data_IF_433605100451
#
_entry.id   IF_433605100451
#
_cell.length_a   1.000
_cell.length_b   1.000
_cell.length_c   1.000
_cell.angle_alpha   90.00
_cell.angle_beta   90.00
_cell.angle_gamma   90.00
#
_symmetry.space_group_name_H-M   'P 1'
#
loop_
_entity.id
_entity.type
_entity.pdbx_description
1 polymer ?
#
# COMPACT_ATOMS: atom_id res chain seq x y z
N UNK A 1 21.00 1.45 4.72
CA UNK A 1 21.55 0.60 6.30
C UNK A 1 19.81 0.75 6.76
N UNK A 2 19.36 -0.80 7.14
CA UNK A 2 18.10 -1.00 7.61
C UNK A 2 18.23 -0.54 9.36
N UNK A 3 17.78 -0.46 10.06
CA UNK A 3 17.63 -0.12 11.31
C UNK A 3 18.05 -1.64 12.13
N UNK A 4 19.29 -1.89 13.04
CA UNK A 4 19.19 -2.88 13.58
C UNK A 4 19.04 -2.88 15.19
N UNK A 5 18.96 -2.06 15.43
CA UNK A 5 18.64 -1.50 16.93
C UNK A 5 17.30 -0.36 17.47
N UNK A 6 16.41 -0.89 17.25
CA UNK A 6 14.99 0.07 17.20
C UNK A 6 15.05 0.79 18.63
N UNK A 7 15.29 0.49 19.42
CA UNK A 7 15.09 1.54 20.63
C UNK A 7 16.16 2.15 20.89
N UNK A 8 17.11 2.09 20.14
CA UNK A 8 18.69 3.18 20.36
C UNK A 8 18.16 3.86 19.33
N UNK A 9 17.37 3.52 18.11
CA UNK A 9 17.17 4.19 16.51
C UNK A 9 16.08 6.07 17.59
N UNK A 10 15.33 5.14 18.27
CA UNK A 10 14.03 5.61 18.57
C UNK A 10 14.43 6.55 19.97
N UNK A 11 15.32 6.54 20.61
CA UNK A 11 16.06 7.15 21.64
C UNK A 11 15.23 7.03 22.78
N UNK A 12 15.11 5.79 23.24
CA UNK A 12 13.68 5.14 24.20
C UNK A 12 14.43 3.95 25.20
N UNK A 13 13.66 4.72 25.93
CA UNK A 13 14.70 3.33 27.61
C UNK A 13 13.54 2.28 27.63
N UNK A 14 14.09 1.04 27.59
CA UNK A 14 13.51 -0.23 27.99
C UNK A 14 11.68 -0.20 28.27
N UNK A 15 11.27 0.93 29.62
CA UNK A 15 10.72 0.92 30.39
C UNK A 15 9.37 1.95 29.47
N UNK A 16 10.14 3.05 28.07
CA UNK A 16 9.79 3.60 27.15
C UNK A 16 8.58 2.40 26.49
N UNK A 17 9.32 1.54 25.92
CA UNK A 17 9.26 0.77 24.81
C UNK A 17 8.14 -0.01 25.80
N UNK A 18 8.39 -0.52 26.61
CA UNK A 18 7.09 -1.49 27.37
C UNK A 18 5.98 -0.64 27.64
N UNK A 19 5.91 0.51 27.96
CA UNK A 19 4.72 1.82 28.21
C UNK A 19 3.97 1.81 26.85
N UNK A 20 4.47 2.23 25.94
CA UNK A 20 3.92 2.21 24.51
C UNK A 20 3.57 0.83 23.95
N UNK A 21 3.92 -0.06 24.30
CA UNK A 21 3.57 -1.09 24.26
C UNK A 21 1.96 -1.37 24.59
N UNK A 22 2.07 -1.70 25.74
CA UNK A 22 0.91 -1.70 26.89
C UNK A 22 -0.42 -0.60 26.23
N UNK A 23 0.25 0.53 26.23
CA UNK A 23 -0.91 1.46 25.68
C UNK A 23 -1.36 1.26 23.88
N UNK A 24 -0.74 0.19 23.09
CA UNK A 24 -1.22 0.07 21.90
C UNK A 24 -2.24 -0.70 22.49
N UNK A 25 -1.58 -1.46 23.17
CA UNK A 25 -2.63 -3.33 23.41
C UNK A 25 -4.00 -2.55 24.20
N UNK A 26 -3.97 -1.60 25.07
CA UNK A 26 -4.84 -1.24 25.63
C UNK A 26 -5.89 -0.07 24.61
N UNK A 27 -5.53 0.34 23.48
CA UNK A 27 -6.06 1.06 22.76
C UNK A 27 -7.29 -0.37 21.63
N UNK A 28 -5.95 -1.17 21.35
CA UNK A 28 -6.73 -2.36 20.90
C UNK A 28 -7.66 -2.58 21.44
N UNK A 29 -7.78 -3.23 22.28
CA UNK A 29 -8.72 -4.37 23.55
C UNK A 29 -10.12 -2.70 23.65
N UNK A 30 -9.80 -1.12 23.65
CA UNK A 30 -11.12 -0.33 23.99
C UNK A 30 -11.50 -0.48 22.91
N UNK A 31 -11.04 -0.63 21.40
CA UNK A 31 -11.74 -0.12 20.56
C UNK A 31 -12.35 -1.99 19.73
N UNK A 32 -11.88 -3.17 20.32
CA UNK A 32 -12.35 -4.23 19.65
C UNK A 32 -13.63 -4.67 20.81
N UNK A 33 -13.24 -4.30 21.86
CA UNK A 33 -14.80 -4.29 23.11
C UNK A 33 -16.01 -3.39 22.71
N UNK A 34 -15.26 -2.32 21.82
CA UNK A 34 -16.55 -1.22 21.54
C UNK A 34 -17.52 -1.77 20.02
N UNK A 35 -16.83 -2.62 19.57
CA UNK A 35 -17.41 -3.08 18.45
C UNK A 35 -18.91 -3.51 18.54
N UNK A 36 -19.94 -3.38 17.69
CA UNK A 36 -20.73 -3.40 17.22
C UNK A 36 -22.15 -2.80 16.24
N UNK A 37 -23.35 -2.71 16.46
CA UNK A 37 -24.39 -2.64 15.29
C UNK A 37 -23.75 -1.11 14.35
N UNK A 38 -23.04 -0.13 14.80
CA UNK A 38 -22.72 0.85 14.23
C UNK A 38 -21.67 0.43 12.77
N UNK A 39 -20.83 -0.61 13.41
CA UNK A 39 -19.75 -1.19 12.58
C UNK A 39 -20.12 -2.01 11.30
N UNK A 40 -21.15 -3.07 12.06
CA UNK A 40 -21.58 -4.01 10.83
C UNK A 40 -22.88 -3.45 10.16
N UNK A 41 -23.28 -2.25 10.16
CA UNK A 41 -24.15 -1.41 9.31
C UNK A 41 -23.30 -0.72 8.36
N UNK A 42 -22.23 -0.20 8.95
CA UNK A 42 -21.03 0.45 7.95
C UNK A 42 -20.64 -0.50 7.22
N UNK A 43 -20.05 -2.14 7.45
CA UNK A 43 -19.84 -2.42 5.95
C UNK A 43 -21.10 -3.39 5.33
N UNK A 44 -21.99 -3.63 5.73
CA UNK A 44 -23.01 -3.89 4.92
C UNK A 44 -23.61 -3.15 4.12
N UNK A 45 -23.32 -1.15 4.51
CA UNK A 45 -24.12 -0.18 3.45
C UNK A 45 -22.94 -0.35 2.59
N UNK A 46 -21.89 -0.38 2.71
CA UNK A 46 -20.47 -0.40 1.67
C UNK A 46 -20.70 -1.50 0.83
N UNK A 47 -21.26 -2.65 0.86
CA UNK A 47 -21.48 -4.18 0.24
C UNK A 47 -22.63 -3.72 -0.55
N UNK A 48 -23.85 -2.92 -0.02
CA UNK A 48 -24.95 -2.48 -1.20
C UNK A 48 -24.50 -1.61 -1.74
N UNK A 49 -23.40 -0.53 -1.45
CA UNK A 49 -23.23 0.62 -2.36
C UNK A 49 -22.50 -0.13 -3.70
N UNK A 50 -21.53 -1.10 -3.32
CA UNK A 50 -20.79 -1.67 -4.21
C UNK A 50 -21.50 -2.31 -5.47
N UNK A 51 -22.17 -2.94 -4.68
CA UNK A 51 -22.85 -3.98 -5.78
C UNK A 51 -23.94 -3.60 -6.26
N UNK A 52 -24.70 -2.34 -6.02
CA UNK A 52 -25.56 -1.60 -6.32
C UNK A 52 -24.52 -0.92 -7.67
N UNK A 53 -23.27 -0.42 -7.68
CA UNK A 53 -22.51 0.27 -8.31
C UNK A 53 -21.95 -0.62 -9.49
N UNK A 54 -21.93 -1.80 -9.09
CA UNK A 54 -21.23 -3.02 -9.88
C UNK A 54 -22.78 -3.31 -11.06
N UNK A 55 -24.28 -3.58 -10.89
CA UNK A 55 -25.30 -3.98 -11.62
C UNK A 55 -25.75 -2.53 -12.14
N UNK A 56 -25.56 -1.26 -11.66
CA UNK A 56 -25.76 -0.22 -12.57
C UNK A 56 -25.15 0.13 -14.04
N UNK A 57 -23.78 0.12 -12.83
CA UNK A 57 -22.63 0.22 -14.44
C UNK A 57 -22.77 -0.54 -15.47
N UNK A 58 -22.59 -1.95 -14.82
CA UNK A 58 -23.13 -2.85 -16.09
C UNK A 58 -24.55 -3.00 -16.97
N UNK A 59 -25.45 -2.44 -16.29
CA UNK A 59 -26.89 -2.00 -17.15
C UNK A 59 -26.39 -0.71 -17.62
N UNK A 60 -26.00 0.22 -17.19
CA UNK A 60 -25.01 1.27 -18.19
C UNK A 60 -24.93 0.99 -19.63
N UNK A 61 -24.24 0.05 -19.59
CA UNK A 61 -23.23 -0.18 -20.77
C UNK A 61 -23.97 -0.85 -21.43
N UNK A 62 -24.68 -1.91 -21.27
CA UNK A 62 -26.19 -2.50 -21.66
C UNK A 62 -27.13 -1.52 -22.38
N UNK A 63 -27.69 -0.75 -22.04
CA UNK A 63 -28.66 0.42 -22.10
C UNK A 63 -28.38 0.97 -24.07
N UNK A 64 -27.09 1.01 -24.52
CA UNK A 64 -26.97 1.28 -25.97
C UNK A 64 -27.27 0.14 -26.69
N UNK A 65 -26.82 -0.84 -26.13
CA UNK A 65 -27.12 -2.23 -26.85
C UNK A 65 -28.88 -2.13 -26.90
N UNK A 66 -29.75 -2.05 -25.94
CA UNK A 66 -31.17 -2.28 -25.70
C UNK A 66 -31.52 -1.73 -26.90
N UNK A 67 -31.26 0.15 -26.74
CA UNK A 67 -31.86 0.88 -27.72
C UNK A 67 -31.77 0.93 -28.55
N UNK A 68 -29.97 -0.02 -29.53
CA UNK A 68 -30.38 -0.06 -30.63
C UNK A 68 -31.45 -1.04 -31.39
N UNK A 69 -31.52 -2.39 -30.27
CA UNK A 69 -32.13 -3.05 -31.02
C UNK A 69 -34.08 -2.68 -30.98
N UNK A 70 -34.40 -1.75 -29.86
CA UNK A 70 -35.56 -0.89 -29.70
C UNK A 70 -35.49 -0.32 -30.63
N UNK A 71 -35.07 0.53 -31.23
CA UNK A 71 -34.92 1.57 -32.56
C UNK A 71 -35.13 1.08 -33.63
N UNK A 72 -34.60 -0.49 -33.85
CA UNK A 72 -34.64 -1.49 -35.11
C UNK A 72 -35.98 -1.48 -35.04
N UNK A 73 -36.69 -1.87 -34.33
CA UNK A 73 -37.76 -2.19 -34.16
C UNK A 73 -38.95 -0.81 -34.02
N UNK A 74 -38.33 -0.02 -34.30
CA UNK A 74 -39.58 1.86 -34.12
C UNK A 74 -39.27 1.99 -33.26
N UNK A 75 -39.20 1.28 -31.99
CA UNK A 75 -40.38 1.37 -30.74
C UNK A 75 -39.68 2.90 -29.94
N UNK A 76 -38.82 3.36 -30.70
CA UNK A 76 -37.58 4.81 -30.08
C UNK A 76 -38.01 5.86 -30.64
N UNK A 77 -38.13 7.42 -30.10
CA UNK A 77 -38.60 8.11 -31.08
C UNK A 77 -36.63 9.01 -31.79
N UNK A 78 -37.42 9.67 -32.96
CA UNK A 78 -36.39 9.38 -34.01
C UNK A 78 -34.97 10.61 -33.22
N UNK A 79 -35.33 11.17 -31.73
CA UNK A 79 -34.50 11.81 -31.27
C UNK A 79 -33.67 11.09 -30.22
N UNK A 80 -33.77 9.51 -30.10
CA UNK A 80 -32.37 8.75 -29.94
C UNK A 80 -31.56 8.96 -30.76
N UNK A 81 -30.70 10.53 -30.12
CA UNK A 81 -29.63 10.43 -30.84
C UNK A 81 -28.13 9.45 -30.17
N UNK A 82 -27.09 9.58 -31.42
CA UNK A 82 -25.87 8.55 -30.78
C UNK A 82 -25.16 9.43 -29.34
N UNK A 83 -25.85 10.81 -29.22
CA UNK A 83 -24.89 11.22 -28.27
C UNK A 83 -25.04 10.73 -27.00
N UNK A 84 -26.44 10.42 -26.26
CA UNK A 84 -26.36 9.71 -25.16
C UNK A 84 -26.02 8.53 -25.01
N UNK A 85 -25.61 7.63 -26.28
CA UNK A 85 -24.54 6.44 -25.83
C UNK A 85 -23.28 6.71 -25.26
N UNK A 86 -22.51 7.74 -25.58
CA UNK A 86 -21.45 8.15 -24.66
C UNK A 86 -21.40 8.49 -23.36
N UNK A 87 -22.41 9.28 -22.59
CA UNK A 87 -22.99 9.88 -21.42
C UNK A 87 -23.29 8.00 -20.69
N UNK A 88 -24.00 7.18 -21.39
CA UNK A 88 -24.32 5.80 -20.98
C UNK A 88 -22.62 5.11 -20.57
N UNK A 89 -21.83 5.35 -21.79
CA UNK A 89 -20.93 4.13 -21.63
C UNK A 89 -19.71 5.10 -20.92
N UNK A 90 -19.61 6.26 -20.42
CA UNK A 90 -18.40 6.84 -19.88
C UNK A 90 -19.11 6.57 -17.80
N UNK A 91 -20.51 7.06 -17.99
CA UNK A 91 -21.53 6.59 -16.36
C UNK A 91 -21.34 5.46 -15.75
N UNK A 92 -21.17 4.21 -17.21
CA UNK A 92 -21.21 2.74 -16.75
C UNK A 92 -19.96 1.94 -16.27
N UNK A 93 -18.64 2.73 -17.21
CA UNK A 93 -17.02 2.56 -16.79
C UNK A 93 -17.01 2.97 -15.28
N UNK A 94 -17.16 4.49 -15.08
CA UNK A 94 -16.83 5.14 -13.90
C UNK A 94 -17.49 4.59 -12.42
N UNK A 95 -18.90 3.89 -12.76
CA UNK A 95 -19.45 3.53 -11.38
C UNK A 95 -18.72 1.42 -11.76
N UNK A 96 -19.04 1.29 -12.49
CA UNK A 96 -17.77 -0.19 -12.65
C UNK A 96 -16.47 -0.22 -11.89
N UNK A 97 -15.39 1.20 -12.67
CA UNK A 97 -14.36 1.35 -11.94
C UNK A 97 -14.49 1.66 -10.34
N UNK A 98 -15.22 2.50 -10.18
CA UNK A 98 -15.59 2.85 -8.60
C UNK A 98 -15.95 1.12 -7.54
N UNK A 99 -17.09 0.37 -8.00
CA UNK A 99 -17.63 -0.27 -7.30
C UNK A 99 -16.73 -1.85 -7.60
N UNK A 100 -15.48 -1.92 -8.36
CA UNK A 100 -13.99 -2.31 -8.43
C UNK A 100 -13.04 -1.67 -7.50
N UNK A 101 -13.05 -0.55 -7.50
CA UNK A 101 -12.10 0.29 -5.91
C UNK A 101 -12.73 -0.10 -4.99
N UNK A 102 -14.16 0.33 -5.06
CA UNK A 102 -14.31 -0.58 -3.24
C UNK A 102 -14.34 -2.06 -3.17
N UNK A 103 -14.51 -2.59 -3.68
CA UNK A 103 -14.45 -4.47 -4.30
C UNK A 103 -12.23 -4.57 -3.31
N UNK A 104 -11.73 -3.92 -4.25
CA UNK A 104 -10.98 -3.91 -3.72
C UNK A 104 -10.24 -4.45 -2.62
N UNK A 105 -9.74 -2.50 -2.12
CA UNK A 105 -9.59 -1.60 -0.80
C UNK A 105 -10.49 -1.85 0.40
N UNK A 106 -11.34 -1.55 -0.02
CA UNK A 106 -12.76 -1.03 1.47
C UNK A 106 -13.27 -2.40 1.86
N UNK A 107 -13.77 -3.36 1.28
CA UNK A 107 -14.39 -4.73 1.60
C UNK A 107 -13.48 -5.35 1.05
N UNK A 108 -13.09 -6.20 0.27
CA UNK A 108 -12.28 -7.16 -0.23
C UNK A 108 -11.02 -7.44 0.75
N UNK A 109 -10.12 -6.21 0.88
CA UNK A 109 -8.88 -6.20 1.70
C UNK A 109 -9.71 -6.67 3.32
N UNK A 110 -9.76 -5.89 3.16
CA UNK A 110 -10.99 -5.36 4.80
C UNK A 110 -11.00 -6.76 5.22
N UNK A 111 -12.06 -7.46 4.88
CA UNK A 111 -12.56 -8.47 5.05
C UNK A 111 -11.89 -9.57 4.83
N UNK A 112 -10.55 -9.60 4.17
CA UNK A 112 -9.33 -10.73 4.39
C UNK A 112 -8.92 -10.77 5.18
N UNK A 113 -8.42 -9.80 5.66
CA UNK A 113 -7.34 -9.23 7.15
C UNK A 113 -8.79 -9.87 8.18
N UNK A 114 -10.02 -10.47 8.51
CA UNK A 114 -10.48 -10.59 9.49
C UNK A 114 -10.91 -9.01 10.28
N UNK A 115 -11.12 -8.17 9.22
CA UNK A 115 -11.73 -7.07 10.24
C UNK A 115 -13.38 -7.16 10.85
N UNK A 116 -14.12 -7.95 10.26
CA UNK A 116 -15.65 -8.40 9.99
C UNK A 116 -15.71 -10.02 10.49
N UNK A 117 -14.88 -10.30 11.07
CA UNK A 117 -15.07 -11.87 11.92
C UNK A 117 -15.81 -12.29 13.23
N UNK A 118 -15.69 -10.93 13.84
CA UNK A 118 -16.28 -10.44 14.89
C UNK A 118 -17.36 -10.63 14.73
N UNK A 119 -17.84 -10.45 13.61
CA UNK A 119 -19.72 -10.71 13.42
C UNK A 119 -20.21 -11.85 13.38
N UNK A 120 -19.20 -12.84 13.25
CA UNK A 120 -19.64 -14.63 12.95
C UNK A 120 -20.43 -14.32 11.74
N UNK A 121 -20.68 -13.92 11.03
CA UNK A 121 -21.16 -13.57 9.59
C UNK A 121 -20.50 -14.43 8.30
N UNK A 122 -21.61 -15.28 8.00
CA UNK A 122 -20.90 -16.42 7.31
C UNK A 122 -20.64 -15.71 5.85
N UNK A 123 -21.14 -14.80 5.31
CA UNK A 123 -20.97 -14.03 4.04
C UNK A 123 -19.42 -13.13 4.27
N UNK A 124 -19.58 -12.18 5.42
CA UNK A 124 -18.36 -11.53 5.68
C UNK A 124 -17.39 -12.12 6.32
N UNK A 125 -16.99 -12.81 5.91
CA UNK A 125 -15.77 -13.17 6.63
C UNK A 125 -14.37 -13.71 6.17
N UNK A 126 -13.40 -13.60 6.77
CA UNK A 126 -12.08 -13.64 6.12
C UNK A 126 -11.91 -14.79 5.40
N UNK A 127 -12.40 -16.45 6.40
CA UNK A 127 -12.22 -17.50 5.27
C UNK A 127 -13.08 -17.63 4.27
N UNK A 128 -14.53 -16.88 4.48
CA UNK A 128 -15.74 -17.16 3.29
C UNK A 128 -15.39 -16.21 1.88
N UNK A 129 -14.45 -14.84 1.99
CA UNK A 129 -15.10 -13.93 1.10
C UNK A 129 -13.28 -14.28 0.11
N UNK A 130 -14.03 -13.95 -1.07
CA UNK A 130 -12.90 -14.18 -2.05
C UNK A 130 -14.09 -12.83 -3.14
N UNK A 131 -12.78 -11.93 -3.19
CA UNK A 131 -13.15 -10.70 -3.75
C UNK A 131 -13.16 -10.60 -5.29
N UNK A 132 -13.62 -9.88 -6.24
CA UNK A 132 -13.36 -9.26 -7.81
C UNK A 132 -12.10 -8.88 -8.06
N UNK A 133 -11.13 -9.94 -8.18
CA UNK A 133 -9.66 -9.11 -8.37
C UNK A 133 -9.51 -11.04 -9.28
N UNK A 134 -7.93 -10.57 -9.83
CA UNK A 134 -7.45 -12.12 -10.32
C UNK A 134 -6.22 -12.69 -9.35
N UNK A 135 -6.08 -12.00 -7.98
CA UNK A 135 -5.11 -12.90 -7.22
C UNK A 135 -6.52 -14.08 -6.04
N UNK A 136 -6.34 -15.12 -6.11
CA UNK A 136 -7.29 -15.61 -4.97
C UNK A 136 -7.09 -15.48 -3.29
N UNK A 137 -7.76 -15.24 -2.37
CA UNK A 137 -8.20 -14.89 -1.25
C UNK A 137 -6.96 -15.50 -0.50
N UNK A 138 -6.26 -16.68 -1.05
CA UNK A 138 -5.68 -18.22 -0.34
C UNK A 138 -4.20 -16.85 -0.66
N UNK A 139 -4.06 -16.48 -1.86
CA UNK A 139 -2.45 -16.08 -1.75
C UNK A 139 -2.49 -14.87 -1.34
N UNK A 140 -3.65 -14.10 -1.45
CA UNK A 140 -3.33 -12.52 -0.41
C UNK A 140 -3.23 -13.15 0.82
N UNK A 141 -3.95 -13.77 1.56
CA UNK A 141 -3.89 -13.85 3.18
C UNK A 141 -2.58 -14.76 3.76
N UNK A 142 -2.04 -15.12 2.44
CA UNK A 142 -0.47 -15.28 2.53
C UNK A 142 0.53 -14.63 2.59
N UNK A 143 0.66 -14.29 0.93
CA UNK A 143 1.44 -13.03 0.79
C UNK A 143 1.54 -11.75 1.68
N UNK A 144 0.12 -10.89 1.57
CA UNK A 144 0.47 -10.03 2.54
C UNK A 144 0.03 -10.17 4.06
N UNK A 145 -1.35 -10.92 4.48
CA UNK A 145 -1.16 -11.12 5.79
C UNK A 145 -0.47 -11.46 6.44
N UNK A 146 -0.01 -12.51 5.91
CA UNK A 146 1.02 -13.13 7.17
C UNK A 146 2.66 -13.09 6.78
N UNK A 147 2.82 -12.75 5.51
CA UNK A 147 4.17 -12.48 5.43
C UNK A 147 4.58 -11.02 5.54
N UNK A 148 3.82 -10.06 4.69
CA UNK A 148 3.87 -8.12 4.69
C UNK A 148 3.58 -8.31 6.14
N UNK A 149 2.19 -8.37 6.83
CA UNK A 149 2.34 -7.60 8.16
C UNK A 149 3.10 -8.37 9.35
N UNK A 150 3.63 -9.42 9.05
CA UNK A 150 4.64 -10.04 10.12
C UNK A 150 5.90 -9.18 9.68
N UNK A 151 6.35 -9.16 8.51
CA UNK A 151 7.93 -9.17 8.22
C UNK A 151 7.91 -7.35 7.90
N UNK A 152 6.94 -6.69 7.91
CA UNK A 152 7.00 -5.44 7.48
C UNK A 152 8.45 -4.37 7.72
N UNK A 153 8.77 -4.35 6.58
CA UNK A 153 10.08 -3.49 5.59
C UNK A 153 11.18 -3.80 6.72
N UNK A 154 11.23 -5.38 6.94
CA UNK A 154 12.09 -6.23 7.07
C UNK A 154 13.14 -6.74 6.03
N UNK A 155 14.18 -5.84 6.11
CA UNK A 155 14.67 -6.17 4.36
C UNK A 155 15.25 -8.04 4.46
N UNK A 156 14.35 -8.83 3.11
CA UNK A 156 14.90 -9.60 2.51
C UNK A 156 14.31 -10.83 3.55
N UNK A 157 13.13 -10.55 4.32
CA UNK A 157 11.85 -11.26 4.73
C UNK A 157 10.65 -10.69 4.11
N UNK A 158 10.60 -9.49 4.08
CA UNK A 158 9.42 -8.37 3.69
C UNK A 158 9.73 -8.35 1.96
N UNK A 159 9.00 -9.16 1.35
CA UNK A 159 8.88 -9.25 -0.17
C UNK A 159 8.53 -7.59 -0.97
N UNK A 160 8.18 -7.01 -0.52
CA UNK A 160 7.95 -5.66 -0.47
C UNK A 160 8.96 -4.62 -1.00
N UNK A 161 9.49 -4.46 0.54
CA UNK A 161 11.11 -4.20 0.15
C UNK A 161 12.34 -4.52 -0.15
N UNK A 162 12.10 -6.08 -0.37
CA UNK A 162 13.06 -7.26 -0.57
C UNK A 162 12.89 -8.31 -1.58
N UNK A 163 13.63 -8.44 -2.87
CA UNK A 163 13.19 -9.63 -3.63
C UNK A 163 11.72 -9.42 -4.71
N UNK A 164 10.96 -8.03 -4.33
CA UNK A 164 10.35 -7.35 -5.17
C UNK A 164 11.03 -7.06 -7.01
N UNK A 165 10.08 -6.51 -7.85
CA UNK A 165 10.23 -5.97 -8.93
C UNK A 165 11.17 -5.29 -9.10
N UNK A 166 10.71 -3.76 -8.24
CA UNK A 166 11.24 -2.72 -8.47
C UNK A 166 11.92 -2.78 -6.78
N UNK A 167 13.43 -1.89 -7.28
CA UNK A 167 14.53 -1.22 -6.16
C UNK A 167 13.40 -0.13 -5.57
N UNK A 168 13.38 -0.15 -4.15
CA UNK A 168 12.62 0.90 -3.00
C UNK A 168 13.51 1.40 -2.50
N UNK A 169 14.56 0.48 -2.04
CA UNK A 169 15.42 0.90 -1.13
C UNK A 169 17.12 0.96 -1.76
N UNK A 170 18.17 1.38 -0.99
CA UNK A 170 19.30 1.75 -1.84
C UNK A 170 20.00 0.31 -1.22
N UNK A 171 19.78 -0.35 -0.32
CA UNK A 171 20.18 -1.61 0.74
C UNK A 171 20.14 -2.52 -0.10
N UNK A 172 19.28 -2.41 -1.03
CA UNK A 172 19.64 -3.82 -2.44
C UNK A 172 20.58 -3.18 -3.54
N UNK A 173 21.06 -4.18 -3.91
CA UNK A 173 21.59 -3.92 -4.95
C UNK A 173 21.79 -3.87 -6.07
N UNK A 174 22.11 -2.42 -6.82
CA UNK A 174 22.02 -2.18 -8.10
C UNK A 174 22.22 -3.19 -9.17
N UNK A 175 21.43 -3.19 -10.16
CA UNK A 175 21.60 -4.09 -11.37
C UNK A 175 21.38 -3.50 -12.74
N UNK A 176 22.06 -3.87 -13.79
CA UNK A 176 21.91 -3.35 -15.38
C UNK A 176 20.59 -2.95 -15.34
N UNK A 177 19.58 -3.73 -15.62
CA UNK A 177 18.28 -4.46 -15.37
C UNK A 177 16.93 -3.25 -14.45
N UNK A 178 17.87 -2.39 -13.45
CA UNK A 178 17.29 -1.37 -12.39
C UNK A 178 17.57 -0.20 -13.45
N UNK A 179 18.15 -0.35 -14.36
CA UNK A 179 17.77 1.33 -15.34
C UNK A 179 16.09 1.44 -16.29
N UNK A 180 15.81 0.12 -15.99
CA UNK A 180 14.24 -0.30 -16.70
C UNK A 180 13.36 0.02 -15.65
N UNK A 181 13.31 0.86 -14.36
CA UNK A 181 12.76 0.64 -13.25
C UNK A 181 11.53 1.59 -13.70
N UNK A 182 11.67 2.80 -14.50
CA UNK A 182 10.61 3.63 -14.56
C UNK A 182 9.50 3.01 -15.81
N UNK A 183 10.23 2.41 -16.77
CA UNK A 183 8.96 1.20 -17.50
C UNK A 183 8.29 -0.02 -16.83
N UNK A 184 9.06 -0.44 -15.85
CA UNK A 184 8.68 -1.82 -14.87
C UNK A 184 7.66 -1.29 -14.11
N UNK A 185 7.86 -0.27 -13.49
CA UNK A 185 6.57 1.16 -12.77
C UNK A 185 5.65 1.15 -13.11
N UNK A 186 5.71 1.71 -14.84
CA UNK A 186 4.31 2.28 -15.46
C UNK A 186 3.67 1.27 -15.73
N UNK A 187 4.51 -0.32 -15.98
CA UNK A 187 3.49 -1.34 -16.10
C UNK A 187 3.16 -2.15 -14.62
N UNK A 188 3.74 -1.81 -13.75
CA UNK A 188 2.91 -2.40 -12.56
C UNK A 188 1.84 -1.85 -12.27
N UNK A 189 2.19 -0.58 -12.29
CA UNK A 189 0.79 0.47 -11.85
C UNK A 189 -0.58 -0.05 -12.47
N UNK A 190 -0.13 -0.36 -14.06
CA UNK A 190 -1.06 -0.64 -15.25
C UNK A 190 -1.62 -2.04 -14.93
N UNK A 191 -0.69 -2.61 -14.21
CA UNK A 191 -1.70 -4.36 -14.34
C UNK A 191 -1.10 -5.11 -12.58
N UNK A 192 -1.64 -3.91 -11.71
CA UNK A 192 -0.83 -4.25 -10.26
C UNK A 192 -2.09 -5.71 -10.26
N UNK A 193 -2.99 -5.61 -10.20
CA UNK A 193 -4.06 -6.61 -9.74
C UNK A 193 -2.95 -7.98 -10.07
N UNK A 194 -2.47 -8.00 -11.45
CA UNK A 194 -1.79 -9.43 -12.26
C UNK A 194 -0.95 -9.69 -11.22
N UNK A 195 0.17 -8.07 -11.58
CA UNK A 195 1.63 -8.64 -9.92
C UNK A 195 1.19 -9.61 -8.92
N UNK A 196 0.12 -8.62 -8.10
CA UNK A 196 -0.33 -9.41 -6.71
C UNK A 196 -0.58 -10.80 -6.64
N UNK A 197 -1.29 -11.04 -7.84
CA UNK A 197 -1.78 -12.36 -8.04
C UNK A 197 -0.89 -13.29 -8.62
N UNK A 198 0.30 -13.03 -8.81
CA UNK A 198 1.27 -13.91 -8.84
C UNK A 198 2.19 -14.06 -8.21
N UNK A 199 2.51 -12.83 -7.13
CA UNK A 199 2.89 -12.37 -6.29
C UNK A 199 3.50 -13.77 -5.06
N UNK A 200 2.32 -14.06 -4.31
CA UNK A 200 2.60 -15.16 -3.61
C UNK A 200 3.19 -16.40 -4.56
N UNK A 201 2.89 -17.06 -5.79
CA UNK A 201 3.72 -18.02 -6.51
C UNK A 201 5.81 -17.79 -5.75
N UNK A 202 6.17 -16.67 -6.25
CA UNK A 202 7.39 -16.37 -6.44
C UNK A 202 8.30 -17.17 -7.40
N UNK A 203 7.91 -16.89 -8.28
CA UNK A 203 8.68 -17.69 -9.50
C UNK A 203 10.11 -17.24 -10.00
N UNK A 204 10.03 -16.13 -9.82
CA UNK A 204 11.56 -15.91 -9.46
C UNK A 204 12.45 -16.48 -8.45
N UNK A 205 11.74 -17.07 -7.10
CA UNK A 205 12.37 -18.66 -6.28
C UNK A 205 12.88 -19.55 -6.87
N UNK A 206 11.37 -19.98 -7.77
CA UNK A 206 11.87 -21.28 -8.72
C UNK A 206 12.94 -21.42 -10.00
N UNK A 207 12.93 -19.97 -10.27
CA UNK A 207 13.95 -19.81 -11.56
C UNK A 207 15.33 -20.19 -10.67
N UNK A 208 15.52 -19.42 -9.32
CA UNK A 208 16.77 -19.63 -8.92
C UNK A 208 16.92 -20.61 -7.85
N UNK A 209 16.15 -21.64 -8.01
CA UNK A 209 16.22 -22.63 -7.27
C UNK A 209 15.98 -22.50 -5.52
N UNK A 210 15.36 -21.95 -5.23
CA UNK A 210 14.82 -21.18 -4.01
C UNK A 210 13.57 -21.72 -3.58
N UNK A 211 12.75 -22.25 -4.19
CA UNK A 211 11.42 -23.12 -4.17
C UNK A 211 10.72 -23.99 -5.29
N UNK A 212 10.59 -25.79 -4.81
CA UNK A 212 10.32 -26.47 -5.79
C UNK A 212 8.96 -25.91 -6.71
N UNK A 213 8.78 -26.59 -7.96
CA UNK A 213 8.32 -27.08 -8.63
C UNK A 213 6.55 -27.14 -8.09
N UNK A 214 6.92 -27.98 -7.42
CA UNK A 214 5.96 -28.94 -6.90
C UNK A 214 5.23 -28.32 -5.32
N UNK A 215 5.97 -27.27 -4.97
CA UNK A 215 5.68 -26.08 -4.13
C UNK A 215 4.79 -25.24 -4.76
N UNK A 216 5.24 -24.87 -5.91
CA UNK A 216 4.86 -23.16 -6.82
C UNK A 216 4.11 -24.03 -7.74
N UNK A 217 3.62 -24.75 -8.07
CA UNK A 217 2.41 -25.41 -8.80
C UNK A 217 1.23 -25.08 -8.62
N UNK A 218 0.37 -25.91 -7.41
CA UNK A 218 -0.90 -25.48 -7.20
C UNK A 218 -1.33 -24.02 -6.44
N UNK A 219 -0.39 -23.49 -6.51
CA UNK A 219 -0.07 -21.74 -5.91
C UNK A 219 -1.00 -21.05 -7.61
N UNK A 220 -0.02 -21.47 -8.65
CA UNK A 220 0.25 -21.28 -9.51
C UNK A 220 -1.28 -21.34 -10.72
N UNK A 221 -1.47 -22.95 -10.49
CA UNK A 221 -3.02 -23.22 -10.93
C UNK A 221 -4.62 -22.54 -10.35
N UNK A 222 -3.94 -22.59 -8.99
CA UNK A 222 -5.20 -21.49 -8.45
C UNK A 222 -5.17 -20.12 -8.98
N UNK A 223 -4.25 -19.43 -9.02
CA UNK A 223 -4.06 -18.39 -9.85
C UNK A 223 -4.65 -18.14 -11.16
N UNK A 224 -4.24 -19.19 -12.02
CA UNK A 224 -4.74 -19.42 -13.20
C UNK A 224 -6.35 -19.64 -13.39
N UNK A 225 -6.95 -20.59 -12.54
CA UNK A 225 -8.28 -20.67 -12.60
C UNK A 225 -8.86 -19.83 -11.88
N UNK A 226 -9.02 -18.89 -10.90
CA UNK A 226 -9.41 -17.78 -10.52
C UNK A 226 -9.21 -16.08 -11.66
N UNK A 227 -8.22 -16.12 -11.92
CA UNK A 227 -7.72 -15.41 -13.60
C UNK A 227 -8.36 -15.66 -14.75
N UNK A 228 -8.47 -16.81 -14.89
CA UNK A 228 -9.41 -17.05 -15.95
C UNK A 228 -11.03 -17.06 -16.21
N UNK A 229 -11.58 -17.22 -14.85
CA UNK A 229 -12.61 -17.12 -14.21
C UNK A 229 -13.04 -15.62 -14.44
N UNK A 230 -11.95 -14.60 -13.92
CA UNK A 230 -12.20 -13.21 -14.62
C UNK A 230 -12.23 -12.95 -16.16
N UNK A 231 -11.29 -13.32 -16.37
CA UNK A 231 -11.11 -12.96 -17.99
C UNK A 231 -12.04 -13.54 -18.23
N UNK A 232 -12.58 -14.53 -18.55
CA UNK A 232 -13.78 -15.30 -19.19
C UNK A 232 -15.23 -14.45 -18.66
N UNK A 233 -15.38 -13.89 -17.48
CA UNK A 233 -16.58 -12.73 -16.94
C UNK A 233 -16.40 -11.22 -17.75
N UNK A 234 -15.03 -10.97 -17.62
CA UNK A 234 -14.65 -9.10 -17.93
C UNK A 234 -14.56 -9.32 -19.66
N UNK A 235 -14.39 -10.09 -20.31
CA UNK A 235 -13.70 -9.65 -21.42
C UNK A 235 -14.63 -10.79 -22.70
N UNK A 236 -14.98 -12.00 -21.99
CA UNK A 236 -16.20 -12.72 -23.24
C UNK A 236 -17.59 -12.81 -22.35
N UNK A 237 -17.82 -13.18 -21.10
CA UNK A 237 -19.10 -12.99 -20.92
C UNK A 237 -20.09 -11.71 -20.85
N UNK A 238 -19.71 -10.58 -20.51
CA UNK A 238 -20.34 -9.29 -20.75
C UNK A 238 -20.05 -8.46 -21.95
N UNK A 239 -19.32 -9.20 -22.70
CA UNK A 239 -18.97 -8.27 -23.87
C UNK A 239 -19.78 -9.35 -24.83
N UNK A 240 -20.15 -10.52 -24.67
CA UNK A 240 -20.88 -10.96 -25.45
C UNK A 240 -22.51 -11.10 -25.21
N UNK A 241 -23.08 -10.44 -23.98
CA UNK A 241 -24.20 -10.14 -23.80
C UNK A 241 -24.38 -8.93 -24.47
N UNK A 242 -23.74 -8.27 -25.16
CA UNK A 242 -23.47 -6.68 -25.35
C UNK A 242 -23.60 -6.72 -27.59
N UNK A 243 -23.92 -8.00 -27.51
CA UNK A 243 -23.79 -8.36 -28.90
C UNK A 243 -22.87 -7.51 -29.96
N UNK A 244 -23.28 -6.96 -30.81
CA UNK A 244 -22.14 -5.81 -31.49
C UNK A 244 -21.55 -4.79 -30.89
N UNK A 245 -21.95 -4.50 -30.03
CA UNK A 245 -21.12 -3.71 -29.10
C UNK A 245 -20.25 -3.87 -27.93
N UNK A 246 -19.44 -5.56 -28.26
CA UNK A 246 -18.74 -6.20 -27.66
C UNK A 246 -17.56 -5.42 -27.40
N UNK A 247 -17.10 -4.86 -27.85
CA UNK A 247 -15.56 -3.85 -28.31
C UNK A 247 -15.37 -3.11 -26.96
N UNK A 248 -16.80 -1.79 -26.88
CA UNK A 248 -17.02 -1.09 -26.10
C UNK A 248 -17.15 -1.57 -24.32
N UNK A 249 -17.81 -2.81 -24.73
CA UNK A 249 -18.45 -2.92 -23.05
C UNK A 249 -17.10 -4.08 -22.36
N UNK A 250 -16.06 -4.69 -23.14
CA UNK A 250 -14.08 -4.80 -23.28
C UNK A 250 -13.48 -3.99 -22.65
N UNK A 251 -13.87 -2.82 -23.48
CA UNK A 251 -12.91 -1.44 -23.08
C UNK A 251 -13.37 -1.16 -21.76
N UNK A 252 -14.58 -0.78 -21.94
CA UNK A 252 -14.89 -0.22 -20.19
C UNK A 252 -14.85 -0.62 -19.14
N UNK A 253 -14.65 -2.40 -19.61
CA UNK A 253 -14.08 -3.55 -18.18
C UNK A 253 -12.35 -2.99 -18.15
N UNK A 254 -12.14 -2.94 -19.58
CA UNK A 254 -10.20 -2.94 -19.54
C UNK A 254 -10.25 -1.58 -18.74
N UNK A 255 -11.25 -0.36 -18.98
CA UNK A 255 -10.53 0.80 -17.82
C UNK A 255 -11.26 0.91 -16.58
N UNK A 256 -12.11 0.52 -16.64
CA UNK A 256 -12.46 -0.18 -14.86
C UNK A 256 -11.70 -0.63 -14.05
N UNK A 257 -10.61 -1.87 -14.89
CA UNK A 257 -10.15 -2.56 -14.04
C UNK A 257 -8.11 -1.48 -14.44
N UNK A 258 -7.90 -0.53 -15.33
CA UNK A 258 -6.89 -0.19 -14.81
C UNK A 258 -7.11 0.71 -14.07
N UNK A 259 -8.03 1.29 -13.87
CA UNK A 259 -8.32 2.24 -12.56
C UNK A 259 -8.48 2.02 -11.33
N UNK A 260 -9.29 0.71 -10.99
CA UNK A 260 -8.63 0.24 -10.08
C UNK A 260 -7.29 -0.17 -9.89
N UNK A 261 -6.58 -0.36 -10.90
CA UNK A 261 -4.68 -0.77 -10.48
C UNK A 261 -3.57 0.11 -10.22
N UNK A 262 -4.33 1.28 -11.23
CA UNK A 262 -3.67 2.29 -10.79
C UNK A 262 -4.04 2.86 -9.38
N UNK A 263 -5.18 3.08 -8.88
CA UNK A 263 -5.79 3.66 -7.75
C UNK A 263 -4.90 2.74 -6.46
N UNK A 264 -4.91 1.27 -6.80
CA UNK A 264 -4.80 0.52 -5.48
C UNK A 264 -3.07 0.09 -5.30
N UNK A 265 -2.09 0.55 -6.71
CA UNK A 265 -0.57 0.61 -6.67
C UNK A 265 -0.32 1.78 -5.90
N UNK A 266 -1.13 2.98 -6.26
CA UNK A 266 -1.15 4.29 -5.85
C UNK A 266 -1.26 4.32 -3.98
N UNK A 267 -2.51 3.86 -3.50
CA UNK A 267 -2.86 3.42 -2.07
C UNK A 267 -1.65 2.86 -1.57
N UNK A 268 -1.69 1.54 -2.07
CA UNK A 268 -0.16 0.58 -0.85
C UNK A 268 1.01 0.93 -1.06
N UNK A 269 1.43 1.87 -2.09
CA UNK A 269 2.62 2.77 -2.48
C UNK A 269 3.08 3.66 -1.66
N UNK A 270 2.13 4.48 -1.41
CA UNK A 270 1.99 5.23 -0.72
C UNK A 270 1.90 5.22 0.84
N UNK A 271 1.69 3.63 1.44
CA UNK A 271 1.93 3.26 2.67
C UNK A 271 3.12 2.64 3.20
N UNK A 272 3.65 2.18 2.65
CA UNK A 272 5.37 1.69 2.75
C UNK A 272 6.65 2.41 1.86
N UNK A 273 6.54 3.11 0.72
CA UNK A 273 7.47 3.84 0.09
C UNK A 273 7.95 4.98 0.25
N UNK A 274 6.93 6.16 0.91
CA UNK A 274 7.28 7.25 0.70
C UNK A 274 8.70 7.36 1.91
N UNK A 275 8.92 8.90 1.60
CA UNK A 275 10.34 9.28 3.03
C UNK A 275 9.70 8.72 4.01
N UNK A 276 10.83 8.50 4.80
CA UNK A 276 10.45 8.45 6.38
C UNK A 276 9.69 7.48 6.65
N UNK A 277 9.45 6.07 5.53
CA UNK A 277 9.00 4.58 6.21
C UNK A 277 9.94 3.80 5.98
N UNK A 278 10.25 3.58 7.40
CA UNK A 278 11.94 3.13 7.78
C UNK A 278 11.92 1.50 7.57
N UNK A 279 13.59 0.87 7.22
CA UNK A 279 13.50 -0.51 7.11
C UNK A 279 14.53 -1.11 7.78
N UNK A 280 13.97 -2.68 8.04
CA UNK A 280 14.83 -2.54 9.32
C UNK A 280 15.43 -3.92 8.73
N UNK A 281 17.15 -4.46 9.65
CA UNK A 281 17.71 -5.93 9.53
C UNK A 281 16.53 -7.09 10.03
N UNK A 282 17.31 -7.86 9.86
CA UNK A 282 16.76 -9.12 10.01
C UNK A 282 17.07 -9.73 11.74
N UNK A 283 18.56 -8.74 12.44
CA UNK A 283 18.78 -8.93 13.70
C UNK A 283 17.83 -8.63 14.66
N UNK A 284 17.16 -7.41 14.02
CA UNK A 284 16.66 -6.01 14.61
C UNK A 284 15.16 -7.41 14.64
N UNK A 285 14.10 -7.70 13.82
CA UNK A 285 13.45 -8.83 13.60
C UNK A 285 14.01 -10.39 14.58
N UNK A 286 14.77 -10.52 14.97
CA UNK A 286 15.25 -11.77 15.55
C UNK A 286 15.08 -12.24 16.81
N UNK A 287 15.57 -10.41 17.59
CA UNK A 287 15.67 -10.02 18.93
C UNK A 287 14.31 -9.18 19.72
N UNK A 288 13.27 -8.72 18.68
CA UNK A 288 12.06 -7.97 18.90
C UNK A 288 11.20 -9.11 19.53
N UNK A 289 10.69 -8.02 20.57
CA UNK A 289 9.42 -8.62 21.34
C UNK A 289 8.27 -7.51 20.85
N UNK A 290 7.02 -8.01 21.30
CA UNK A 290 5.68 -7.20 20.75
C UNK A 290 5.79 -6.31 21.15
N UNK A 291 6.48 -5.17 22.07
CA UNK A 291 6.71 -3.82 22.32
C UNK A 291 7.06 -3.05 20.96
N UNK A 292 8.76 -3.75 20.62
CA UNK A 292 9.18 -3.30 19.33
C UNK A 292 8.70 -3.63 18.11
N UNK A 293 8.20 -4.86 17.87
CA UNK A 293 7.00 -4.89 17.00
C UNK A 293 6.21 -3.73 16.90
N UNK A 294 5.46 -3.54 17.81
CA UNK A 294 4.37 -2.06 17.62
C UNK A 294 4.88 -0.96 16.80
N UNK A 295 6.70 -0.91 17.72
CA UNK A 295 7.17 0.57 16.86
C UNK A 295 7.67 0.19 15.53
N UNK A 296 8.19 -0.87 15.39
CA UNK A 296 8.51 -1.39 13.74
C UNK A 296 7.47 -1.09 13.06
N UNK A 297 6.02 -1.75 13.57
CA UNK A 297 4.85 -1.45 12.34
C UNK A 297 4.72 -0.03 11.87
N UNK A 298 4.88 1.01 13.27
CA UNK A 298 4.84 1.83 13.21
C UNK A 298 5.74 3.15 12.12
N UNK A 299 6.97 2.90 12.74
CA UNK A 299 7.68 3.15 11.74
C UNK A 299 7.82 2.83 10.37
N UNK A 300 8.11 1.69 10.07
CA UNK A 300 7.69 1.27 9.07
C UNK A 300 6.79 1.70 7.93
N UNK A 301 5.49 2.16 8.53
CA UNK A 301 4.24 2.54 7.59
C UNK A 301 4.28 4.24 7.39
N UNK A 302 3.30 4.50 6.36
CA UNK A 302 3.55 6.16 6.19
C UNK A 302 1.59 6.35 6.17
N UNK A 303 1.25 7.38 6.35
CA UNK A 303 -0.15 7.71 6.24
C UNK A 303 -0.09 8.96 5.14
N UNK A 304 -1.35 9.13 5.22
CA UNK A 304 -1.52 10.41 4.13
C UNK A 304 -3.08 10.54 4.88
N UNK A 305 -3.36 12.51 4.57
CA UNK A 305 -4.80 12.88 5.01
C UNK A 305 -5.31 12.67 3.69
N UNK A 306 -6.59 12.27 4.32
CA UNK A 306 -8.12 12.15 3.17
C UNK A 306 -8.86 12.74 3.79
N UNK A 307 -10.04 12.93 3.34
CA UNK A 307 -11.65 13.35 3.61
C UNK A 307 -12.47 11.71 3.47
N UNK A 308 -13.92 11.94 4.00
CA UNK A 308 -14.70 10.88 3.97
C UNK A 308 -14.24 9.99 2.74
N UNK A 309 -14.56 10.55 1.20
CA UNK A 309 -14.23 9.87 -0.10
C UNK A 309 -12.91 9.34 -0.23
N UNK A 310 -12.16 9.82 -0.35
CA UNK A 310 -10.56 9.67 -0.15
C UNK A 310 -10.47 7.94 1.12
N UNK A 311 -10.75 8.02 2.61
CA UNK A 311 -10.54 7.62 3.40
C UNK A 311 -11.34 6.29 3.01
N UNK A 312 -12.80 6.24 2.35
CA UNK A 312 -13.14 5.32 2.03
C UNK A 312 -12.90 4.13 0.21
N UNK A 313 -12.34 5.33 -0.34
CA UNK A 313 -11.78 4.63 -1.56
C UNK A 313 -10.60 3.98 -1.74
N UNK A 314 -9.93 4.55 -0.19
CA UNK A 314 -8.45 4.12 -0.10
C UNK A 314 -8.61 2.58 0.82
N UNK A 315 -9.63 2.10 1.24
CA UNK A 315 -10.02 1.18 2.07
C UNK A 315 -9.49 1.49 3.79
N UNK A 316 -9.91 2.97 3.59
CA UNK A 316 -9.02 3.41 5.13
C UNK A 316 -7.62 3.51 5.27
N UNK A 317 -6.88 2.55 4.27
CA UNK A 317 -5.15 3.01 4.36
C UNK A 317 -4.86 4.23 4.47
N UNK A 318 -5.26 5.29 4.15
CA UNK A 318 -5.05 6.27 4.38
C UNK A 318 -3.88 6.66 6.19
N UNK A 319 -4.65 5.72 6.89
CA UNK A 319 -4.51 4.99 7.95
C UNK A 319 -3.77 3.88 8.20
N UNK A 320 -2.61 4.15 7.59
CA UNK A 320 -1.51 2.60 7.21
C UNK A 320 -1.02 2.60 8.82
N UNK A 321 -0.63 3.55 9.05
CA UNK A 321 0.06 3.19 10.58
C UNK A 321 -0.77 2.33 11.36
N UNK A 322 -2.27 2.63 11.70
CA UNK A 322 -3.08 2.13 12.24
C UNK A 322 -3.54 0.83 12.04
N UNK A 323 -3.19 0.47 10.44
CA UNK A 323 -3.90 -0.45 9.71
C UNK A 323 -2.49 -1.62 10.05
N UNK A 324 -1.17 -1.05 10.01
CA UNK A 324 -0.10 -1.77 10.81
C UNK A 324 0.04 -2.56 12.09
N UNK A 325 -0.67 -1.59 13.23
CA UNK A 325 -0.74 -1.73 14.29
C UNK A 325 -1.63 -2.60 14.98
N UNK A 326 -2.81 -2.67 14.08
CA UNK A 326 -4.00 -3.56 14.09
C UNK A 326 -4.90 -4.24 13.36
N UNK A 327 -4.26 -4.71 12.54
CA UNK A 327 -4.34 -5.33 10.46
C UNK A 327 -5.91 -6.04 10.62
N UNK A 328 -6.20 -6.58 12.08
CA UNK A 328 -7.74 -6.82 11.84
C UNK A 328 -8.55 -6.49 12.66
N UNK A 329 -8.73 -5.04 12.68
CA UNK A 329 -9.50 -3.96 13.36
C UNK A 329 -9.97 -3.33 12.17
N UNK A 330 -11.50 -3.16 12.44
CA UNK A 330 -12.74 -2.47 11.44
C UNK A 330 -11.86 -1.33 11.05
N UNK A 331 -11.80 -1.14 9.56
CA UNK A 331 -11.05 -0.15 8.45
C UNK A 331 -12.15 1.56 9.37
N UNK A 332 -13.75 1.75 9.65
CA UNK A 332 -13.59 2.57 9.77
C UNK A 332 -13.88 2.87 11.90
N UNK A 333 -12.62 2.23 12.29
CA UNK A 333 -11.98 2.77 13.82
C UNK A 333 -10.84 3.24 13.64
N UNK A 334 -10.11 3.15 12.45
CA UNK A 334 -8.45 3.66 12.14
C UNK A 334 -8.89 5.25 12.38
N UNK A 335 -9.54 5.76 11.52
CA UNK A 335 -9.36 7.48 11.92
C UNK A 335 -9.40 7.81 13.41
N UNK A 336 -10.54 6.81 14.32
CA UNK A 336 -10.39 7.38 15.73
C UNK A 336 -9.09 6.84 16.36
N UNK A 337 -8.62 5.85 15.96
CA UNK A 337 -6.98 4.62 16.88
C UNK A 337 -6.46 5.92 16.31
N UNK A 338 -6.51 6.67 15.28
CA UNK A 338 -4.84 7.81 14.71
C UNK A 338 -4.72 8.88 15.99
N UNK A 339 -5.93 9.20 16.56
CA UNK A 339 -5.85 10.77 17.26
C UNK A 339 -5.35 9.83 18.91
N UNK A 340 -5.22 8.93 19.11
CA UNK A 340 -4.67 8.11 20.36
C UNK A 340 -3.34 7.53 20.02
N UNK A 341 -2.74 7.07 18.68
CA UNK A 341 -1.34 6.62 18.27
C UNK A 341 -0.58 8.11 18.28
N UNK A 342 -1.43 8.83 17.51
CA UNK A 342 -0.68 10.49 17.83
C UNK A 342 -0.36 11.03 18.82
N UNK A 343 -1.08 10.82 19.84
CA UNK A 343 -0.96 11.16 21.48
C UNK A 343 0.32 10.56 21.83
N UNK A 344 0.50 9.23 22.01
CA UNK A 344 1.27 8.81 22.57
C UNK A 344 2.79 9.04 21.44
N UNK A 345 2.54 9.06 20.16
CA UNK A 345 3.57 9.75 19.70
C UNK A 345 4.26 11.26 19.66
N UNK A 346 3.44 12.26 20.26
CA UNK A 346 3.80 13.28 20.91
C UNK A 346 4.55 12.94 22.26
N UNK A 347 3.98 12.33 22.68
CA UNK A 347 4.46 12.07 24.42
C UNK A 347 5.71 11.42 24.14
N UNK A 348 6.25 10.46 23.29
CA UNK A 348 7.55 10.15 22.96
C UNK A 348 8.25 10.41 22.65
N UNK A 349 8.33 11.72 21.79
CA UNK A 349 8.53 12.25 20.90
C UNK A 349 8.92 11.74 19.23
N UNK A 350 8.09 10.77 19.09
CA UNK A 350 8.07 10.01 17.98
C UNK A 350 7.84 10.32 17.09
N UNK A 351 8.29 9.74 15.22
CA UNK A 351 7.55 10.31 14.11
C UNK A 351 6.35 9.68 13.96
N UNK A 352 5.46 10.59 13.64
CA UNK A 352 4.16 9.97 12.86
C UNK A 352 4.24 10.54 11.78
N UNK A 353 4.29 9.91 11.07
CA UNK A 353 4.78 9.94 9.07
C UNK A 353 3.37 10.25 8.69
N UNK A 354 2.98 11.51 8.17
CA UNK A 354 1.94 11.46 7.71
C UNK A 354 2.03 12.62 6.45
N UNK A 355 1.51 12.97 5.48
CA UNK A 355 1.34 13.93 4.40
C UNK A 355 0.08 14.26 3.61
N UNK A 356 0.10 15.10 2.46
CA UNK A 356 -0.85 15.14 1.45
C UNK A 356 -0.60 13.49 1.03
N UNK A 357 -1.70 12.89 0.16
CA UNK A 357 -1.72 11.86 -0.69
C UNK A 357 -0.77 12.70 -2.34
N UNK A 358 -0.90 13.65 -3.00
CA UNK A 358 0.28 14.28 -3.78
C UNK A 358 1.51 13.95 -3.06
N UNK A 359 2.18 14.34 -2.65
CA UNK A 359 3.36 14.44 -1.34
C UNK A 359 3.98 13.04 -1.43
N UNK A 360 2.95 12.34 -0.84
CA UNK A 360 3.38 10.79 -0.30
C UNK A 360 3.99 9.90 -1.64
N UNK A 361 2.62 10.52 -2.87
CA UNK A 361 3.14 9.76 -3.87
C UNK A 361 4.10 10.49 -4.91
N UNK A 362 4.51 11.10 -4.96
CA UNK A 362 5.39 12.37 -5.44
C UNK A 362 6.86 12.05 -4.82
N UNK A 363 7.06 11.68 -3.28
CA UNK A 363 8.45 10.84 -2.58
C UNK A 363 8.33 9.64 -3.20
N UNK A 364 7.73 8.70 -3.31
CA UNK A 364 8.01 7.28 -3.70
C UNK A 364 8.06 7.12 -5.17
N UNK A 365 7.33 7.63 -6.15
CA UNK A 365 7.70 8.15 -7.37
C UNK A 365 9.36 8.71 -7.98
N UNK A 366 9.62 9.48 -7.25
CA UNK A 366 10.91 10.52 -7.32
C UNK A 366 11.92 9.22 -6.76
N UNK A 367 11.71 8.40 -5.52
CA UNK A 367 12.51 7.42 -4.93
C UNK A 367 12.53 6.33 -5.54
N UNK A 368 11.38 5.95 -6.37
CA UNK A 368 11.93 5.10 -7.68
C UNK A 368 12.66 5.16 -8.73
N UNK A 369 12.53 6.85 -9.04
CA UNK A 369 13.11 7.37 -10.37
C UNK A 369 14.76 7.43 -9.98
N UNK A 370 15.35 7.68 -9.21
CA UNK A 370 16.70 8.34 -7.94
C UNK A 370 17.01 6.90 -8.12
N UNK A 371 16.28 5.56 -7.66
CA UNK A 371 16.85 4.32 -7.21
C UNK A 371 17.16 3.91 -8.71
N UNK A 372 16.62 4.05 -9.52
CA UNK A 372 16.96 3.37 -11.11
C UNK A 372 18.32 3.75 -11.54
N UNK A 373 18.93 4.50 -10.69
CA UNK A 373 20.32 4.69 -11.20
C UNK A 373 21.38 4.15 -10.42
N UNK A 374 22.19 3.70 -10.67
CA UNK A 374 24.05 3.48 -9.73
C UNK A 374 24.08 4.28 -8.23
N UNK A 375 24.09 3.49 -7.64
CA UNK A 375 24.34 3.82 -6.10
C UNK A 375 25.77 5.21 -6.14
N UNK A 376 26.19 5.46 -7.14
CA UNK A 376 27.70 6.18 -6.75
C UNK A 376 26.75 7.86 -7.83
N UNK A 377 25.93 7.91 -8.03
CA UNK A 377 24.99 9.44 -8.44
C UNK A 377 24.02 9.25 -7.22
N UNK A 378 23.83 8.53 -5.99
CA UNK A 378 23.18 9.52 -4.64
C UNK A 378 24.43 9.87 -3.86
N UNK A 379 24.10 11.41 -3.64
CA UNK A 379 25.07 12.07 -2.80
C UNK A 379 24.66 12.07 -1.35
N UNK A 380 23.44 11.68 -1.02
CA UNK A 380 22.91 11.94 0.25
C UNK A 380 23.44 10.61 1.00
N UNK A 381 23.91 10.48 2.44
CA UNK A 381 24.44 9.52 3.35
C UNK A 381 23.29 8.64 3.31
N UNK A 382 23.95 7.26 3.21
CA UNK A 382 23.36 6.16 3.36
C UNK A 382 22.88 6.02 4.85
N UNK A 383 23.28 6.31 5.90
CA UNK A 383 22.57 6.19 7.25
C UNK A 383 21.51 7.37 7.29
N UNK A 384 21.08 8.49 6.34
CA UNK A 384 20.58 9.49 6.40
C UNK A 384 19.81 10.43 5.20
N UNK A 385 19.81 9.12 4.61
CA UNK A 385 18.67 9.74 3.12
C UNK A 385 17.02 9.47 3.88
N UNK A 386 16.65 10.26 2.45
CA UNK A 386 14.97 10.30 2.78
C UNK A 386 14.55 8.80 2.53
N UNK A 387 14.86 7.83 1.68
CA UNK A 387 14.35 6.62 1.32
C UNK A 387 14.84 5.58 2.43
N UNK A 388 15.99 5.75 3.24
CA UNK A 388 16.23 4.98 4.20
C UNK A 388 17.16 5.57 5.55
N UNK A 389 16.92 5.03 7.00
CA UNK A 389 17.90 5.60 7.69
C UNK A 389 18.30 4.53 8.62
N UNK A 390 19.51 4.70 9.39
CA UNK A 390 19.71 4.00 10.59
C UNK A 390 20.36 4.36 11.67
N UNK A 391 20.00 3.73 12.57
CA UNK A 391 20.83 4.61 14.40
C UNK A 391 22.81 5.07 14.35
N UNK A 392 23.00 4.67 13.17
CA UNK A 392 24.41 4.82 12.90
C UNK A 392 24.61 6.41 12.01
N UNK A 393 23.35 7.44 11.90
CA UNK A 393 23.46 8.16 11.53
C UNK A 393 23.69 9.07 12.91
N UNK A 394 23.36 8.94 13.75
CA UNK A 394 23.55 9.88 15.09
C UNK A 394 24.80 9.57 15.39
N UNK A 395 25.40 8.73 15.44
CA UNK A 395 26.90 8.58 15.77
C UNK A 395 27.31 9.40 14.94
N UNK A 396 27.42 9.56 13.38
CA UNK A 396 27.82 10.10 12.33
C UNK A 396 27.85 11.51 12.66
N UNK A 397 26.60 12.16 13.60
CA UNK A 397 26.21 13.44 13.27
C UNK A 397 26.23 13.91 15.11
N UNK A 398 27.44 14.17 15.80
CA UNK A 398 27.55 14.01 17.01
C UNK A 398 26.50 14.99 17.93
N UNK A 399 26.37 16.15 16.79
CA UNK A 399 25.89 17.40 17.55
C UNK A 399 24.23 17.23 17.45
N UNK A 400 23.62 16.22 16.59
CA UNK A 400 22.67 15.72 17.28
C UNK A 400 22.14 14.91 17.70
N UNK A 401 23.31 13.94 18.06
CA UNK A 401 23.08 13.19 19.90
C UNK A 401 22.85 13.98 20.86
N UNK A 402 24.15 15.13 20.96
CA UNK A 402 24.46 15.52 22.20
C UNK A 402 23.43 16.92 22.61
N UNK A 403 22.60 17.42 21.05
CA UNK A 403 21.05 18.12 21.50
C UNK A 403 20.42 16.99 22.07
N UNK A 404 19.86 15.62 22.19
CA UNK A 404 18.87 14.87 22.25
C UNK A 404 19.62 14.96 23.59
N UNK A 405 20.46 14.42 23.86
CA UNK A 405 20.82 13.93 25.32
C UNK A 405 20.91 14.88 26.13
N UNK A 406 20.35 16.20 25.44
CA UNK A 406 20.95 17.90 26.55
C UNK A 406 19.16 17.88 27.31
N UNK A 407 19.28 18.54 28.81
CA UNK A 407 18.60 18.52 29.29
C UNK A 407 17.81 19.61 28.86
N UNK A 408 16.64 19.05 29.09
CA UNK A 408 15.25 20.10 28.55
C UNK A 408 14.16 19.37 29.19
N UNK A 409 12.74 20.94 29.47
CA UNK A 409 11.53 20.38 30.18
C UNK A 409 10.69 19.51 29.00
N UNK A 410 11.07 19.56 27.90
CA UNK A 410 10.11 18.98 26.81
C UNK A 410 11.21 17.49 26.33
N UNK A 411 10.79 16.29 26.18
CA UNK A 411 11.30 15.18 25.75
C UNK A 411 11.35 15.33 24.62
N UNK A 412 12.92 15.05 23.89
CA UNK A 412 13.75 15.01 22.44
C UNK A 412 13.60 13.65 22.46
N UNK A 413 13.34 13.03 21.39
CA UNK A 413 13.46 11.56 20.80
C UNK A 413 13.60 11.83 19.37
N UNK A 414 13.20 10.50 19.10
CA UNK A 414 13.41 10.32 17.19
C UNK A 414 12.79 11.72 16.57
N UNK A 415 12.02 12.14 16.53
CA UNK A 415 11.12 13.17 15.94
C UNK A 415 11.52 14.41 15.95
N UNK A 416 12.70 15.14 16.79
CA UNK A 416 13.29 15.81 17.07
C UNK A 416 14.70 15.66 16.70
N UNK A 417 15.24 14.09 16.64
CA UNK A 417 16.67 13.88 16.05
C UNK A 417 16.80 13.84 14.16
N UNK A 418 15.35 13.55 13.70
CA UNK A 418 15.13 13.68 12.41
C UNK A 418 14.85 14.43 12.02
N UNK A 419 14.20 16.11 12.65
CA UNK A 419 13.89 17.10 12.09
C UNK A 419 15.61 17.76 11.75
N UNK A 420 16.33 17.64 12.86
CA UNK A 420 17.97 17.61 12.79
C UNK A 420 18.56 17.22 11.51
N UNK A 421 18.61 15.90 11.32
CA UNK A 421 19.43 15.10 10.54
C UNK A 421 18.55 15.45 9.22
N UNK A 422 17.62 15.79 8.72
CA UNK A 422 16.76 16.06 7.63
C UNK A 422 17.69 17.73 7.27
N UNK A 423 17.84 18.53 8.16
CA UNK A 423 18.82 19.83 7.87
C UNK A 423 20.49 19.37 7.10
N UNK A 424 20.58 18.30 7.74
CA UNK A 424 22.22 18.11 7.57
C UNK A 424 22.57 17.10 6.01
N UNK A 425 21.04 16.99 5.21
CA UNK A 425 20.87 16.20 4.22
C UNK A 425 21.83 17.64 2.94
N UNK A 426 21.89 17.21 1.86
CA UNK A 426 22.42 17.62 0.60
C UNK A 426 21.41 18.56 -0.11
N UNK A 427 21.59 20.04 0.11
CA UNK A 427 20.55 20.29 -0.69
C UNK A 427 20.64 20.51 -2.48
N UNK A 428 19.79 21.24 -3.30
CA UNK A 428 19.54 21.02 -4.48
C UNK A 428 21.00 21.88 -4.91
N UNK A 429 21.69 22.35 -4.50
CA UNK A 429 22.78 23.56 -4.49
C UNK A 429 23.99 22.02 -5.01
N UNK A 430 24.25 21.56 -4.09
CA UNK A 430 25.37 20.61 -3.35
C UNK A 430 25.30 19.02 -4.26
N UNK A 431 24.14 18.81 -4.39
CA UNK A 431 23.54 17.76 -5.12
C UNK A 431 23.91 18.21 -6.83
N UNK A 432 23.58 19.65 -7.25
CA UNK A 432 24.22 20.53 -8.87
C UNK A 432 25.74 20.27 -8.42
N UNK A 433 26.43 20.52 -7.74
CA UNK A 433 27.80 20.55 -7.58
C UNK A 433 28.22 19.25 -7.57
N UNK A 434 27.98 18.11 -6.74
CA UNK A 434 28.48 17.37 -6.35
C UNK A 434 28.25 16.19 -8.31
N UNK A 435 27.37 16.90 -9.35
CA UNK A 435 27.11 16.05 -10.53
C UNK A 435 27.81 16.73 -11.48
N UNK A 436 28.41 17.85 -11.43
CA UNK A 436 28.83 18.47 -11.96
C UNK A 436 30.85 18.45 -11.57
N UNK A 437 31.08 18.03 -10.83
CA UNK A 437 32.52 17.41 -10.46
C UNK A 437 33.18 18.82 -9.81
N UNK A 438 31.82 19.92 -8.87
CA UNK A 438 32.34 20.93 -8.75
C UNK A 438 32.12 20.65 -7.18
N UNK A 439 31.85 19.41 -6.62
CA UNK A 439 31.86 19.34 -5.23
C UNK A 439 33.43 19.44 -4.25
N UNK A 440 33.38 20.61 -3.39
CA UNK A 440 34.65 20.44 -2.35
C UNK A 440 34.38 19.51 -1.28
N UNK A 441 33.47 18.10 -1.15
CA UNK A 441 33.35 17.31 -0.14
C UNK A 441 34.52 16.18 -0.86
N UNK A 442 35.29 16.18 -0.63
CA UNK A 442 35.84 14.70 -1.11
C UNK A 442 35.37 13.37 -0.45
N UNK A 443 34.36 12.98 -1.37
CA UNK A 443 33.23 11.53 -1.03
C UNK A 443 34.52 10.94 -0.49
N UNK A 444 34.60 10.02 0.90
CA UNK A 444 35.63 8.62 0.89
C UNK A 444 34.97 7.92 0.45
N UNK A 445 35.78 7.36 -1.01
CA UNK A 445 35.36 6.24 -1.87
C UNK A 445 35.73 5.14 -1.04
N UNK A 446 34.68 4.75 -0.49
CA UNK A 446 34.57 3.31 0.46
C UNK A 446 33.70 2.61 -0.19
#
# INVERSE_FOLDING_TARGET
MAISDIASYAHLSEEDVAEIGRRFEEIEKQHRDSLGQKDARYIRTLIRIQRTLEVTGRGLLMVPTAGMALNKLGMLPKSWKNTAHWGFKWAGASALGLAKILENLEIGHNTMHGQWDWMNDPEIHSATWEWDNSCPSSGWKHSHNFVHHKYTNVLGMDNDVGYGILRVTRDRRWKPSTLLQPVTNVVLASLFQWAVAFYDVELGRVFAGKKSWDEARPQLMEVLNKSGRQVLKDYVLFPAMAGSRYREVAFANMMANLARNLWAYAVIFCGHFPDDAETFTKEQYNTEDKSEWYLRQMLGSANFHGGLALSVLSGNLNYQIEHHLFPDMPSNRLAQISKQVQQICREYDLPYNTGSFPKQFFQVQRTLLKLSLPNRFLVADPDNAPEVRSEAAFKKYPQVEAELQSSSPQRKGLATGLRMLRRLRPGVREIVRAYTGRSTHTAARG
#
